data_IF_660363421648
#
_entry.id   IF_660363421648
#
_cell.length_a   1.000
_cell.length_b   1.000
_cell.length_c   1.000
_cell.angle_alpha   90.00
_cell.angle_beta   90.00
_cell.angle_gamma   90.00
#
_symmetry.space_group_name_H-M   'P 1'
#
loop_
_entity.id
_entity.type
_entity.pdbx_description
1 polymer ?
#
# COMPACT_ATOMS: atom_id res chain seq x y z
N UNK A 1 -7.09 -42.97 -31.87
CA UNK A 1 -7.28 -41.52 -31.39
C UNK A 1 -6.29 -41.06 -30.58
N UNK A 2 -5.58 -39.74 -31.12
CA UNK A 2 -4.25 -39.41 -30.19
C UNK A 2 -5.09 -38.33 -29.07
N UNK A 3 -5.14 -38.54 -27.88
CA UNK A 3 -5.66 -37.88 -26.46
C UNK A 3 -5.54 -36.27 -27.27
N UNK A 4 -6.05 -34.86 -27.29
CA UNK A 4 -6.20 -33.70 -27.89
C UNK A 4 -5.33 -33.27 -26.72
N UNK A 5 -4.29 -32.79 -26.39
CA UNK A 5 -3.58 -32.41 -25.47
C UNK A 5 -3.87 -30.64 -24.75
N UNK A 6 -4.86 -31.14 -23.84
CA UNK A 6 -5.37 -29.85 -23.23
C UNK A 6 -3.97 -28.71 -22.57
N UNK A 7 -4.43 -27.47 -23.33
CA UNK A 7 -3.83 -26.21 -22.96
C UNK A 7 -3.86 -25.24 -21.79
N UNK A 8 -3.74 -25.47 -20.54
CA UNK A 8 -4.39 -24.84 -19.17
C UNK A 8 -3.00 -23.89 -19.04
N UNK A 9 -4.21 -22.73 -19.24
CA UNK A 9 -3.15 -21.56 -18.50
C UNK A 9 -3.93 -20.63 -17.28
N UNK A 10 -2.72 -20.53 -16.29
CA UNK A 10 -2.84 -20.44 -14.70
C UNK A 10 -2.46 -18.53 -14.72
N UNK A 11 -2.53 -17.56 -13.46
CA UNK A 11 -1.96 -16.73 -13.72
C UNK A 11 -0.57 -16.89 -13.55
N UNK A 12 0.28 -15.58 -14.26
CA UNK A 12 1.67 -15.61 -14.27
C UNK A 12 2.24 -15.24 -12.77
N UNK A 13 3.64 -15.56 -12.84
CA UNK A 13 4.13 -15.50 -10.94
C UNK A 13 4.49 -13.92 -11.38
N UNK A 14 4.58 -13.39 -12.02
CA UNK A 14 5.03 -11.80 -12.27
C UNK A 14 3.32 -11.13 -12.05
N UNK A 15 2.27 -11.46 -12.80
CA UNK A 15 0.89 -10.78 -11.80
C UNK A 15 0.96 -10.92 -10.64
N UNK A 16 1.04 -12.20 -9.98
CA UNK A 16 1.04 -12.53 -8.35
C UNK A 16 1.76 -11.73 -7.78
N UNK A 17 3.18 -11.51 -8.06
CA UNK A 17 3.83 -10.88 -7.33
C UNK A 17 3.63 -9.04 -7.49
N UNK A 18 3.14 -8.79 -8.40
CA UNK A 18 2.79 -7.07 -8.52
C UNK A 18 1.34 -7.07 -7.54
N UNK A 19 0.29 -7.98 -8.24
CA UNK A 19 -0.76 -7.98 -6.79
C UNK A 19 -0.70 -7.99 -5.57
N UNK A 20 0.69 -9.30 -5.39
CA UNK A 20 0.94 -9.51 -3.49
C UNK A 20 1.69 -8.08 -3.06
N UNK A 21 2.13 -7.71 -3.96
CA UNK A 21 3.07 -6.15 -3.71
C UNK A 21 2.17 -5.18 -3.61
N UNK A 22 1.34 -5.08 -3.69
CA UNK A 22 0.19 -3.93 -3.95
C UNK A 22 -0.96 -4.26 -2.16
N UNK A 23 -1.38 -5.58 -2.57
CA UNK A 23 -1.52 -5.79 -0.95
C UNK A 23 -0.49 -5.77 0.56
N UNK A 24 0.69 -5.92 0.65
CA UNK A 24 1.17 -6.03 1.43
C UNK A 24 1.60 -4.14 1.18
N UNK A 25 1.64 -3.58 0.32
CA UNK A 25 1.65 -1.73 0.60
C UNK A 25 0.64 -1.61 1.61
N UNK A 26 -0.52 -1.51 0.81
CA UNK A 26 -1.47 -1.17 1.69
C UNK A 26 -1.71 -1.71 3.23
N UNK A 27 -1.30 -3.10 3.41
CA UNK A 27 -1.63 -3.23 4.72
C UNK A 27 -0.53 -3.31 5.37
N UNK A 28 0.70 -2.24 5.22
CA UNK A 28 1.59 -1.70 5.71
C UNK A 28 1.16 -0.25 6.16
N UNK A 29 0.18 0.05 5.11
CA UNK A 29 -0.01 1.88 5.49
C UNK A 29 -0.87 1.81 6.72
N UNK A 30 -2.22 0.55 6.64
CA UNK A 30 -2.80 0.43 7.83
C UNK A 30 -2.81 0.41 8.79
N UNK A 31 -1.32 -0.54 9.05
CA UNK A 31 -1.36 -0.86 10.43
C UNK A 31 -0.45 0.80 10.76
N UNK A 32 0.45 1.23 9.75
CA UNK A 32 0.84 2.37 10.55
C UNK A 32 -0.19 3.55 11.28
N UNK A 33 -0.80 3.68 10.38
CA UNK A 33 -1.81 4.73 10.75
C UNK A 33 -2.52 4.20 11.58
N UNK A 34 -3.06 2.66 11.85
CA UNK A 34 -4.11 2.59 12.56
C UNK A 34 -2.64 2.75 14.27
N UNK A 35 -1.61 2.37 14.17
CA UNK A 35 -0.53 2.91 15.46
C UNK A 35 -0.53 4.52 15.58
N UNK A 36 -0.79 5.24 14.75
CA UNK A 36 -0.50 6.92 14.63
C UNK A 36 -1.81 7.17 15.34
N UNK A 37 -3.05 6.73 14.71
CA UNK A 37 -4.26 7.17 15.19
C UNK A 37 -4.59 6.34 16.92
N UNK A 38 -4.33 5.46 17.14
CA UNK A 38 -4.41 4.91 18.50
C UNK A 38 -3.49 5.09 19.51
N UNK A 39 -2.10 5.09 19.07
CA UNK A 39 -0.97 5.76 20.20
C UNK A 39 -0.66 6.55 20.00
N UNK A 40 0.56 6.65 18.32
CA UNK A 40 1.06 7.33 18.07
C UNK A 40 1.46 8.89 18.45
N UNK A 41 0.24 9.60 17.87
CA UNK A 41 0.14 10.97 17.98
C UNK A 41 -0.27 11.19 19.46
N UNK A 42 -1.22 10.45 20.46
CA UNK A 42 -0.96 10.91 21.30
C UNK A 42 -0.02 11.02 22.30
N UNK A 43 0.82 9.94 21.80
CA UNK A 43 2.53 10.00 22.82
C UNK A 43 3.36 10.68 22.61
N UNK A 44 2.94 11.37 20.71
CA UNK A 44 4.00 12.60 20.54
C UNK A 44 3.42 13.86 21.34
N UNK A 45 2.18 14.08 21.40
CA UNK A 45 1.53 15.11 22.60
C UNK A 45 2.09 15.14 23.56
N UNK A 46 1.90 14.05 24.16
CA UNK A 46 2.58 13.92 25.85
C UNK A 46 3.86 14.43 25.83
N UNK A 47 4.58 14.14 24.89
CA UNK A 47 6.36 14.28 24.64
C UNK A 47 5.85 16.07 24.80
N UNK A 48 5.08 16.64 23.40
CA UNK A 48 5.06 17.84 23.62
C UNK A 48 4.51 18.57 24.48
N UNK A 49 3.62 18.23 25.04
CA UNK A 49 3.51 19.16 26.76
C UNK A 49 4.55 19.02 27.69
N UNK A 50 4.91 18.04 28.20
CA UNK A 50 6.01 17.82 28.92
C UNK A 50 7.19 18.70 28.66
N UNK A 51 7.77 18.74 27.33
CA UNK A 51 8.80 19.33 27.13
C UNK A 51 8.41 21.10 27.26
N UNK A 52 7.61 21.01 27.08
CA UNK A 52 6.73 23.00 27.47
C UNK A 52 7.24 22.89 28.68
N UNK A 53 6.30 21.73 29.32
CA UNK A 53 6.70 22.40 31.29
C UNK A 53 8.25 22.46 31.54
N UNK A 54 8.83 21.76 31.04
CA UNK A 54 10.44 21.97 30.98
C UNK A 54 11.05 23.12 30.97
N UNK A 55 10.58 23.63 29.96
CA UNK A 55 11.09 25.14 28.96
C UNK A 55 10.34 26.20 30.28
N UNK A 56 8.77 26.15 30.78
CA UNK A 56 8.28 26.56 31.41
C UNK A 56 8.92 26.76 32.86
N UNK A 57 9.33 25.17 33.46
CA UNK A 57 9.70 25.18 34.79
C UNK A 57 11.09 26.37 34.80
N UNK A 58 11.60 25.83 33.88
CA UNK A 58 13.37 26.67 33.50
C UNK A 58 13.00 28.57 33.63
N UNK A 59 11.90 28.92 33.31
CA UNK A 59 11.38 30.28 33.13
C UNK A 59 11.02 31.14 34.38
N UNK A 60 9.96 30.28 34.89
CA UNK A 60 9.65 30.47 36.26
C UNK A 60 10.61 30.47 37.61
N UNK A 61 11.71 29.55 37.35
CA UNK A 61 13.13 29.55 37.93
C UNK A 61 13.83 30.48 38.10
N UNK A 62 14.11 30.47 36.81
CA UNK A 62 14.37 32.35 36.17
C UNK A 62 14.26 33.09 37.11
N UNK A 63 12.97 33.57 37.01
CA UNK A 63 11.92 34.85 37.46
C UNK A 63 12.05 34.72 38.75
N UNK A 64 11.73 33.22 39.77
CA UNK A 64 12.12 33.39 40.80
C UNK A 64 13.00 34.18 41.57
N UNK A 65 14.65 33.18 40.95
CA UNK A 65 15.96 33.56 41.17
C UNK A 65 16.59 34.58 41.15
N UNK A 66 15.59 36.06 40.22
CA UNK A 66 16.32 36.68 39.99
C UNK A 66 17.39 37.97 40.35
N UNK A 67 16.94 37.90 42.05
CA UNK A 67 17.53 38.00 42.82
C UNK A 67 18.66 37.51 43.44
N UNK A 68 19.05 36.27 42.98
CA UNK A 68 19.75 35.28 43.34
C UNK A 68 19.22 34.82 45.10
N UNK A 69 17.92 35.18 46.03
CA UNK A 69 17.89 34.45 47.02
C UNK A 69 17.15 33.62 47.14
N UNK A 70 16.69 32.91 46.32
CA UNK A 70 15.68 31.54 46.02
C UNK A 70 15.90 30.19 46.74
N UNK A 71 15.54 30.03 47.67
CA UNK A 71 15.66 28.76 48.33
C UNK A 71 15.55 27.51 48.40
N UNK A 72 15.57 26.56 48.19
CA UNK A 72 15.80 25.20 48.08
C UNK A 72 14.34 24.79 48.23
N UNK A 73 13.74 24.88 49.78
CA UNK A 73 12.46 24.79 50.17
C UNK A 73 11.40 25.87 49.67
N UNK A 74 11.74 26.94 49.24
CA UNK A 74 10.79 27.94 48.32
C UNK A 74 10.89 27.28 46.74
N UNK A 75 11.13 27.19 46.41
CA UNK A 75 11.14 26.26 45.33
C UNK A 75 10.35 24.68 45.21
N UNK A 76 10.97 23.89 46.11
CA UNK A 76 9.94 22.83 46.23
C UNK A 76 8.88 23.04 46.27
N UNK A 77 8.40 24.00 47.69
CA UNK A 77 7.13 24.53 47.97
C UNK A 77 6.06 24.65 46.82
N UNK A 78 7.14 25.63 45.85
CA UNK A 78 6.24 26.18 44.61
C UNK A 78 5.99 25.10 43.33
N UNK A 79 7.39 24.46 43.03
CA UNK A 79 7.01 23.46 41.81
C UNK A 79 6.03 22.41 42.65
N UNK A 80 5.86 21.67 44.01
CA UNK A 80 4.89 21.03 44.04
C UNK A 80 3.64 21.13 43.93
N UNK A 81 3.17 22.20 43.71
CA UNK A 81 1.63 23.16 43.12
C UNK A 81 1.64 23.01 41.92
N UNK A 82 2.61 22.84 41.03
CA UNK A 82 2.50 23.17 39.85
C UNK A 82 2.21 21.60 38.74
N UNK A 83 1.37 21.95 38.11
CA UNK A 83 1.11 20.62 36.75
C UNK A 83 1.61 20.71 35.56
N UNK A 84 1.84 19.50 34.88
CA UNK A 84 1.12 19.75 33.72
C UNK A 84 0.60 20.35 33.02
N UNK A 85 0.64 21.73 31.98
CA UNK A 85 -0.10 22.44 31.08
C UNK A 85 -0.76 21.13 29.75
N UNK A 86 -1.77 20.36 30.41
CA UNK A 86 -2.27 19.41 29.11
C UNK A 86 -3.40 20.13 28.96
N UNK A 87 -3.82 19.68 27.32
CA UNK A 87 -5.02 20.45 27.28
C UNK A 87 -6.44 19.30 27.95
N UNK A 88 -7.41 20.56 27.88
CA UNK A 88 -8.79 19.62 28.50
C UNK A 88 -9.12 19.00 27.44
N UNK A 89 -8.74 18.86 26.43
CA UNK A 89 -9.48 17.30 25.66
C UNK A 89 -8.10 16.19 26.06
N UNK A 90 -8.65 15.46 26.58
CA UNK A 90 -8.02 14.20 27.35
C UNK A 90 -7.81 13.26 25.55
N UNK A 91 -8.52 13.40 24.68
CA UNK A 91 -8.91 12.38 24.08
C UNK A 91 -7.25 12.78 22.74
N UNK A 92 -6.69 13.80 22.75
CA UNK A 92 -5.73 13.74 22.40
C UNK A 92 -4.41 13.48 22.85
N UNK A 93 -4.58 12.96 24.66
CA UNK A 93 -3.27 12.01 25.24
C UNK A 93 -3.59 10.92 25.13
N UNK A 94 -2.19 10.60 25.71
CA UNK A 94 -2.18 9.48 25.85
C UNK A 94 -2.99 8.15 26.82
N UNK A 95 -3.66 7.45 26.37
CA UNK A 95 -4.59 6.59 27.34
C UNK A 95 -4.03 6.32 28.68
N UNK A 96 -5.13 6.66 29.73
CA UNK A 96 -4.56 6.75 31.11
C UNK A 96 -4.24 7.90 31.61
N UNK A 97 -3.79 9.07 30.87
CA UNK A 97 -3.40 10.49 31.57
C UNK A 97 -4.73 11.00 32.46
N UNK A 98 -4.11 11.14 34.07
CA UNK A 98 -5.11 11.37 34.87
C UNK A 98 -4.39 13.03 35.15
N UNK A 99 -5.39 13.87 34.64
CA UNK A 99 -5.39 15.27 35.12
C UNK A 99 -6.07 15.20 36.36
N UNK A 100 -5.14 16.44 37.22
CA UNK A 100 -3.67 17.13 36.74
C UNK A 100 -2.30 15.73 36.76
N UNK A 101 -1.94 16.23 36.25
CA UNK A 101 -0.51 15.79 36.53
C UNK A 101 0.90 16.40 36.93
N UNK A 102 1.23 16.03 37.98
CA UNK A 102 2.28 16.90 38.96
C UNK A 102 3.43 17.12 38.34
N UNK A 103 4.26 18.25 38.50
CA UNK A 103 5.15 18.00 38.06
C UNK A 103 6.01 17.01 37.85
N UNK A 104 7.39 16.74 37.23
CA UNK A 104 8.00 15.64 37.38
C UNK A 104 9.19 15.47 38.14
N UNK A 105 9.33 14.73 39.05
CA UNK A 105 10.67 15.23 40.04
C UNK A 105 11.94 15.97 39.95
N UNK A 106 12.49 15.63 38.86
CA UNK A 106 13.19 16.61 38.46
C UNK A 106 13.34 17.75 38.62
N UNK A 107 12.17 18.60 37.99
CA UNK A 107 11.87 19.95 38.06
C UNK A 107 11.72 20.35 39.38
N UNK A 108 11.39 19.38 40.24
CA UNK A 108 11.14 20.13 41.87
C UNK A 108 12.81 19.50 42.34
N UNK A 109 13.61 19.50 42.00
CA UNK A 109 14.77 19.71 42.80
C UNK A 109 15.46 20.45 41.92
N UNK A 110 15.89 21.60 43.49
CA UNK A 110 16.51 22.74 43.40
C UNK A 110 18.37 23.15 42.63
N UNK A 111 19.06 22.27 42.83
CA UNK A 111 19.96 21.84 42.37
C UNK A 111 20.77 21.67 40.75
N UNK A 112 19.14 20.52 40.59
CA UNK A 112 19.29 20.61 39.37
C UNK A 112 18.44 21.71 38.33
N UNK A 113 17.62 22.77 39.22
CA UNK A 113 17.34 23.48 38.30
C UNK A 113 18.20 24.79 37.95
N UNK A 114 19.48 24.68 39.33
CA UNK A 114 20.20 25.61 39.25
C UNK A 114 21.11 26.19 38.17
N UNK A 115 21.58 25.35 37.21
CA UNK A 115 22.52 25.68 36.02
C UNK A 115 21.47 26.11 34.57
N UNK A 116 19.98 26.40 35.24
CA UNK A 116 19.21 26.81 34.00
C UNK A 116 18.96 26.38 32.61
N UNK A 117 19.58 24.61 32.83
CA UNK A 117 19.31 24.18 31.48
C UNK A 117 18.31 23.43 31.05
N UNK A 118 17.29 24.19 30.98
CA UNK A 118 15.97 23.15 30.68
C UNK A 118 16.09 21.90 29.70
N UNK A 119 16.77 22.12 28.78
CA UNK A 119 17.00 21.32 27.43
C UNK A 119 17.99 20.33 27.53
N UNK A 120 19.01 20.27 28.72
CA UNK A 120 19.94 19.18 29.37
C UNK A 120 18.87 18.40 30.45
N UNK A 121 17.88 19.10 31.26
CA UNK A 121 17.23 18.08 32.03
C UNK A 121 15.86 17.41 30.99
N UNK A 122 15.62 18.24 30.29
CA UNK A 122 14.82 17.73 29.24
C UNK A 122 15.71 16.15 28.59
N UNK A 123 16.61 16.09 28.26
CA UNK A 123 17.44 15.13 27.59
C UNK A 123 17.46 13.85 28.57
N UNK A 124 17.86 14.00 29.79
CA UNK A 124 18.31 13.50 31.27
C UNK A 124 16.87 12.67 31.41
N UNK A 125 15.84 13.57 31.24
CA UNK A 125 14.71 12.80 32.00
C UNK A 125 14.16 12.03 30.76
N UNK A 126 14.10 12.52 29.52
CA UNK A 126 14.19 11.37 28.24
C UNK A 126 14.90 9.97 28.40
N UNK A 127 15.94 10.11 28.56
CA UNK A 127 16.48 9.46 28.42
C UNK A 127 17.17 8.05 29.57
N UNK A 128 16.57 8.81 30.93
CA UNK A 128 16.29 7.62 32.12
C UNK A 128 14.82 6.55 31.87
N UNK A 129 13.93 7.07 30.84
CA UNK A 129 12.50 6.94 30.82
C UNK A 129 12.74 5.60 29.72
N UNK A 130 14.04 5.96 28.90
CA UNK A 130 13.89 5.23 27.09
C UNK A 130 12.93 5.81 26.33
N UNK A 131 12.56 7.28 25.93
CA UNK A 131 11.76 7.80 25.36
C UNK A 131 12.08 8.81 24.53
N UNK A 132 11.54 8.81 23.07
CA UNK A 132 12.41 9.81 22.17
C UNK A 132 12.02 11.52 22.82
N UNK A 133 13.51 12.12 22.83
CA UNK A 133 13.56 13.63 23.16
C UNK A 133 13.29 15.00 22.00
N UNK A 134 12.49 14.23 21.06
CA UNK A 134 12.50 15.08 20.27
C UNK A 134 10.98 15.13 20.29
N UNK A 135 10.36 16.23 20.59
CA UNK A 135 9.04 16.77 20.49
C UNK A 135 8.75 17.47 19.24
N UNK A 136 7.29 17.18 19.04
CA UNK A 136 6.77 17.51 17.38
C UNK A 136 7.18 18.81 17.49
N UNK A 137 7.13 19.77 16.87
CA UNK A 137 6.81 21.29 16.66
C UNK A 137 5.38 21.90 17.01
N UNK A 138 4.50 20.99 16.64
CA UNK A 138 2.97 21.32 17.24
C UNK A 138 2.65 19.89 17.70
N UNK A 139 2.06 20.69 18.42
CA UNK A 139 0.48 19.06 18.78
C UNK A 139 -0.36 18.36 18.12
N UNK A 140 -0.47 16.93 18.08
CA UNK A 140 -1.84 16.98 16.94
C UNK A 140 -2.98 17.04 17.66
N UNK A 141 -3.33 17.97 16.42
CA UNK A 141 -5.31 17.95 17.36
C UNK A 141 -6.25 16.72 17.51
N UNK A 142 -7.01 16.47 17.78
CA UNK A 142 -8.18 15.52 17.69
C UNK A 142 -8.48 15.14 16.50
N UNK A 143 -8.87 16.09 15.31
CA UNK A 143 -9.11 16.00 14.03
C UNK A 143 -8.01 15.49 13.30
N UNK A 144 -6.78 16.03 13.45
CA UNK A 144 -5.47 15.11 12.39
C UNK A 144 -5.47 13.67 13.04
N UNK A 145 -5.83 13.35 14.82
CA UNK A 145 -6.10 11.87 15.32
C UNK A 145 -7.21 10.95 14.43
N UNK A 146 -8.21 11.26 14.11
CA UNK A 146 -9.55 11.46 13.83
C UNK A 146 -9.41 10.88 11.63
N UNK A 147 -8.34 11.57 11.10
CA UNK A 147 -7.93 11.37 10.02
C UNK A 147 -6.94 10.31 9.66
N UNK A 148 -6.52 10.29 10.76
CA UNK A 148 -5.32 8.83 10.73
C UNK A 148 -6.40 7.45 10.62
N UNK A 149 -7.56 7.33 11.52
CA UNK A 149 -8.51 6.35 11.70
C UNK A 149 -9.22 6.27 9.88
N UNK A 150 -9.57 7.64 9.29
CA UNK A 150 -9.71 7.40 8.18
C UNK A 150 -9.41 7.20 7.05
N UNK A 151 -7.90 7.52 6.88
CA UNK A 151 -6.55 6.57 6.29
C UNK A 151 -6.92 5.53 6.25
N UNK A 152 -6.67 5.47 8.13
CA UNK A 152 -6.67 3.32 8.34
C UNK A 152 -7.70 2.75 7.52
N UNK A 153 -8.95 3.46 7.25
CA UNK A 153 -10.27 2.35 6.82
C UNK A 153 -10.13 2.36 5.30
N UNK A 154 -9.71 3.40 4.78
CA UNK A 154 -9.41 3.53 3.66
C UNK A 154 -8.55 2.39 2.88
N UNK A 155 -7.43 2.37 3.63
CA UNK A 155 -6.31 1.33 3.38
C UNK A 155 -6.58 0.27 3.71
N UNK A 156 -7.35 0.01 4.76
CA UNK A 156 -8.10 -1.64 4.88
C UNK A 156 -9.08 -1.74 3.88
N UNK A 157 -9.84 -1.23 3.22
CA UNK A 157 -10.91 -1.34 2.48
C UNK A 157 -9.92 -1.92 1.04
N UNK A 158 -8.81 -1.38 0.69
CA UNK A 158 -8.29 -1.42 -0.29
C UNK A 158 -7.68 -2.54 -0.35
N UNK A 159 -6.94 -3.03 1.05
CA UNK A 159 -6.30 -4.17 0.81
C UNK A 159 -7.39 -5.80 0.80
N UNK A 160 -8.62 -5.33 1.27
CA UNK A 160 -9.59 -6.64 1.16
C UNK A 160 -10.28 -6.23 -0.51
N UNK A 161 -10.19 -5.14 -1.05
CA UNK A 161 -10.70 -5.39 -2.25
C UNK A 161 -9.77 -6.24 -3.26
N UNK A 162 -8.13 -5.63 -3.01
CA UNK A 162 -6.86 -6.05 -3.56
C UNK A 162 -6.26 -7.44 -3.26
N UNK A 163 -7.31 -7.67 -2.26
CA UNK A 163 -7.00 -9.36 -1.67
C UNK A 163 -8.39 -10.33 -2.06
N UNK A 164 -9.15 -9.97 -2.26
CA UNK A 164 -10.62 -10.75 -3.48
C UNK A 164 -10.32 -10.35 -4.60
N UNK A 165 -9.96 -9.65 -5.57
CA UNK A 165 -9.60 -9.73 -6.48
C UNK A 165 -8.20 -10.68 -7.31
N UNK A 166 -7.32 -10.74 -6.04
CA UNK A 166 -6.06 -11.54 -5.77
C UNK A 166 -6.23 -13.33 -5.63
N UNK A 167 -6.97 -13.31 -4.61
CA UNK A 167 -7.85 -14.70 -4.72
C UNK A 167 -8.84 -15.41 -5.82
N UNK A 168 -9.80 -14.38 -6.14
CA UNK A 168 -10.16 -14.77 -7.41
C UNK A 168 -9.75 -15.13 -8.93
N UNK A 169 -8.49 -14.44 -8.88
CA UNK A 169 -7.87 -14.71 -10.18
C UNK A 169 -6.65 -15.72 -10.06
N UNK A 170 -6.12 -16.01 -8.87
CA UNK A 170 -5.64 -17.26 -8.61
C UNK A 170 -6.77 -18.57 -8.75
N UNK A 171 -7.78 -18.24 -8.29
CA UNK A 171 -8.54 -19.80 -8.63
C UNK A 171 -9.47 -19.60 -9.62
N UNK A 172 -8.50 -19.20 -10.78
CA UNK A 172 -8.88 -19.21 -12.42
C UNK A 172 -8.26 -19.47 -12.74
N UNK A 173 -8.54 -19.95 -14.27
CA UNK A 173 -7.83 -20.71 -15.58
C UNK A 173 -8.36 -20.43 -16.68
N UNK A 174 -7.50 -20.43 -18.06
CA UNK A 174 -8.41 -20.44 -18.91
C UNK A 174 -7.82 -21.64 -19.79
N UNK A 175 -7.90 -22.42 -20.22
CA UNK A 175 -7.88 -23.78 -20.99
C UNK A 175 -8.81 -24.17 -22.45
N UNK A 176 -7.88 -24.60 -23.06
CA UNK A 176 -8.71 -25.36 -24.13
C UNK A 176 -8.30 -26.30 -24.65
N UNK A 177 -9.43 -27.33 -24.89
CA UNK A 177 -8.56 -28.69 -25.46
C UNK A 177 -9.13 -28.82 -27.31
N UNK A 178 -8.98 -30.02 -27.27
CA UNK A 178 -9.38 -30.14 -29.43
C UNK A 178 -10.79 -29.69 -29.67
N UNK A 179 -12.14 -29.69 -28.61
CA UNK A 179 -13.22 -28.92 -28.92
C UNK A 179 -13.77 -27.68 -28.33
N UNK A 180 -13.23 -27.18 -27.28
CA UNK A 180 -13.33 -26.23 -26.95
C UNK A 180 -12.74 -25.55 -25.90
N UNK A 181 -13.02 -24.33 -25.85
CA UNK A 181 -12.28 -23.09 -25.28
C UNK A 181 -13.15 -23.33 -23.41
N UNK A 182 -12.48 -23.31 -22.66
CA UNK A 182 -12.93 -23.11 -20.89
C UNK A 182 -12.56 -21.29 -20.71
N UNK A 183 -13.39 -20.63 -20.10
CA UNK A 183 -13.24 -19.42 -20.14
C UNK A 183 -12.57 -19.30 -18.22
N UNK A 184 -11.91 -17.78 -17.84
CA UNK A 184 -11.64 -17.66 -16.40
C UNK A 184 -13.30 -17.56 -15.57
N UNK A 185 -14.22 -17.71 -16.15
CA UNK A 185 -15.06 -18.00 -15.37
C UNK A 185 -16.04 -19.32 -15.64
N UNK A 186 -15.63 -20.40 -15.84
CA UNK A 186 -15.36 -21.75 -16.00
C UNK A 186 -16.71 -22.48 -17.31
N UNK A 187 -16.95 -21.07 -17.97
CA UNK A 187 -18.01 -21.49 -19.24
C UNK A 187 -16.99 -21.94 -20.69
N UNK A 188 -17.48 -23.40 -21.00
CA UNK A 188 -17.15 -24.08 -21.72
C UNK A 188 -17.86 -23.60 -22.74
N UNK A 189 -16.87 -23.36 -23.76
CA UNK A 189 -17.71 -22.90 -25.44
C UNK A 189 -16.74 -23.62 -26.48
N UNK A 190 -17.75 -24.05 -27.27
CA UNK A 190 -16.91 -24.95 -28.62
C UNK A 190 -16.87 -24.22 -30.00
N UNK A 191 -15.33 -24.83 -29.82
CA UNK A 191 -14.97 -23.61 -31.14
C UNK A 191 -16.04 -23.58 -32.52
N UNK A 192 -16.75 -24.69 -32.32
CA UNK A 192 -18.24 -24.48 -33.78
C UNK A 192 -18.75 -23.01 -33.49
N UNK A 193 -18.86 -22.92 -32.20
CA UNK A 193 -19.85 -21.65 -32.04
C UNK A 193 -19.09 -20.28 -31.42
N UNK A 194 -17.47 -19.82 -31.79
CA UNK A 194 -17.02 -19.02 -32.21
C UNK A 194 -16.91 -18.49 -33.89
N UNK A 195 -17.19 -16.81 -33.85
CA UNK A 195 -17.75 -16.77 -34.92
C UNK A 195 -16.37 -15.43 -35.34
N UNK A 196 -15.75 -14.60 -34.36
CA UNK A 196 -14.81 -13.37 -34.53
C UNK A 196 -13.51 -13.68 -33.62
N UNK A 197 -12.35 -14.07 -34.34
CA UNK A 197 -11.19 -13.66 -33.41
C UNK A 197 -10.34 -12.74 -33.29
N UNK A 198 -10.27 -11.70 -32.65
CA UNK A 198 -9.54 -9.95 -32.48
C UNK A 198 -8.35 -10.11 -31.64
N UNK A 199 -7.62 -10.32 -32.89
CA UNK A 199 -6.07 -10.31 -32.23
C UNK A 199 -5.42 -9.09 -32.40
N UNK A 200 -6.00 -7.94 -32.72
CA UNK A 200 -5.06 -6.48 -32.85
C UNK A 200 -4.46 -6.20 -31.56
N UNK A 201 -4.92 -6.29 -30.42
CA UNK A 201 -4.11 -6.46 -29.42
C UNK A 201 -3.28 -7.37 -28.82
N UNK A 202 -3.19 -8.46 -29.57
CA UNK A 202 -2.59 -9.64 -28.93
C UNK A 202 -0.96 -9.25 -29.05
N UNK A 203 -0.11 -8.79 -30.21
CA UNK A 203 1.13 -9.00 -29.84
C UNK A 203 1.92 -7.77 -29.07
N UNK A 204 0.79 -6.76 -28.88
CA UNK A 204 1.40 -5.67 -28.29
C UNK A 204 0.61 -5.69 -26.47
N UNK A 205 -0.04 -6.49 -26.37
CA UNK A 205 -0.53 -6.14 -24.90
C UNK A 205 -1.36 -7.93 -24.30
N UNK A 206 -0.94 -8.63 -24.77
CA UNK A 206 -1.50 -10.15 -24.89
C UNK A 206 -2.77 -10.33 -25.06
N UNK A 207 -3.75 -9.17 -25.13
CA UNK A 207 -5.09 -9.29 -25.51
C UNK A 207 -5.59 -9.74 -26.57
N UNK A 208 -6.15 -10.36 -26.39
CA UNK A 208 -7.35 -11.07 -27.69
C UNK A 208 -9.00 -11.15 -27.40
N UNK A 209 -9.77 -11.06 -28.40
CA UNK A 209 -11.13 -10.83 -27.53
C UNK A 209 -11.49 -11.77 -28.97
N UNK A 210 -12.97 -12.89 -28.64
CA UNK A 210 -13.71 -13.61 -29.17
C UNK A 210 -15.11 -13.55 -29.44
N UNK A 211 -15.36 -13.36 -30.29
CA UNK A 211 -16.94 -13.17 -29.85
C UNK A 211 -17.91 -14.75 -30.49
N UNK A 212 -18.81 -14.87 -29.62
CA UNK A 212 -19.38 -16.33 -29.52
C UNK A 212 -20.55 -16.46 -30.11
N UNK A 213 -21.79 -17.43 -30.26
CA UNK A 213 -22.59 -17.67 -30.57
C UNK A 213 -23.23 -18.92 -30.21
N UNK A 214 -23.45 -19.31 -29.15
CA UNK A 214 -24.18 -20.83 -28.14
C UNK A 214 -25.36 -20.79 -28.57
N UNK A 215 -26.17 -21.85 -27.84
CA UNK A 215 -27.40 -21.78 -27.83
C UNK A 215 -28.06 -20.73 -27.08
N UNK A 216 -27.85 -20.18 -25.86
CA UNK A 216 -28.04 -19.23 -24.71
C UNK A 216 -27.44 -18.13 -25.52
N UNK A 217 -27.14 -17.76 -26.45
CA UNK A 217 -27.18 -16.27 -27.13
C UNK A 217 -25.18 -16.15 -27.28
N UNK A 218 -25.23 -14.77 -27.99
CA UNK A 218 -24.03 -14.07 -27.87
C UNK A 218 -23.84 -13.49 -27.01
N UNK A 219 -22.02 -13.86 -26.92
CA UNK A 219 -21.37 -13.06 -25.87
C UNK A 219 -19.61 -13.00 -26.37
N UNK A 220 -18.89 -12.41 -25.24
CA UNK A 220 -17.54 -12.09 -26.13
C UNK A 220 -16.66 -12.66 -24.52
N UNK A 221 -15.35 -13.40 -25.36
CA UNK A 221 -14.44 -14.12 -24.39
C UNK A 221 -13.51 -13.05 -24.66
N UNK A 222 -12.47 -12.66 -23.34
CA UNK A 222 -11.74 -12.11 -23.23
C UNK A 222 -10.47 -12.69 -22.44
N UNK A 223 -9.62 -13.44 -23.76
CA UNK A 223 -8.45 -14.30 -23.50
C UNK A 223 -7.05 -13.34 -23.24
N UNK A 224 -6.40 -12.82 -21.48
CA UNK A 224 -5.49 -12.01 -21.19
C UNK A 224 -4.22 -12.49 -20.84
N UNK A 225 -3.34 -12.77 -21.84
CA UNK A 225 -2.29 -13.48 -21.62
C UNK A 225 -1.06 -13.12 -20.66
N UNK A 226 -0.91 -11.40 -20.43
CA UNK A 226 -0.30 -11.62 -19.39
C UNK A 226 -0.84 -11.79 -18.19
N UNK A 227 -1.99 -11.80 -18.13
CA UNK A 227 -2.35 -12.39 -16.70
C UNK A 227 -2.52 -13.78 -16.49
N UNK A 228 -2.67 -14.82 -17.51
CA UNK A 228 -2.66 -15.99 -17.90
C UNK A 228 -1.81 -16.28 -18.64
N UNK A 229 -0.47 -17.26 -18.62
CA UNK A 229 0.30 -18.03 -18.95
C UNK A 229 1.29 -17.43 -19.63
N UNK A 230 1.05 -15.69 -19.94
CA UNK A 230 2.11 -15.48 -20.88
C UNK A 230 2.14 -15.43 -21.99
N UNK A 231 2.26 -14.11 -23.02
CA UNK A 231 2.37 -14.07 -23.82
C UNK A 231 3.41 -13.92 -25.24
N UNK A 232 4.99 -14.03 -24.72
CA UNK A 232 5.72 -13.86 -25.33
C UNK A 232 5.94 -15.29 -26.14
N UNK A 233 6.16 -14.94 -27.95
CA UNK A 233 6.33 -16.03 -28.52
C UNK A 233 8.39 -16.64 -29.03
N UNK A 234 8.54 -16.14 -28.33
CA UNK A 234 10.36 -16.42 -28.04
C UNK A 234 10.50 -17.23 -26.88
N UNK A 235 9.40 -17.57 -25.72
CA UNK A 235 9.41 -18.56 -25.08
C UNK A 235 8.64 -19.37 -24.56
N UNK A 236 7.58 -20.11 -25.81
CA UNK A 236 6.87 -20.47 -25.97
C UNK A 236 5.89 -20.57 -24.92
N UNK A 237 5.50 -19.51 -24.34
CA UNK A 237 4.59 -19.91 -23.17
C UNK A 237 3.78 -20.10 -23.52
N UNK A 238 2.42 -20.73 -22.17
CA UNK A 238 1.60 -20.91 -22.20
C UNK A 238 0.12 -20.57 -23.27
N UNK A 239 -0.08 -19.26 -22.83
CA UNK A 239 -0.75 -18.44 -23.77
C UNK A 239 -0.56 -18.20 -24.99
N UNK A 240 0.83 -18.20 -25.38
CA UNK A 240 1.06 -18.82 -27.10
C UNK A 240 0.74 -19.85 -27.55
N UNK A 241 1.26 -20.80 -26.48
CA UNK A 241 0.19 -22.55 -27.42
C UNK A 241 -0.93 -22.27 -27.01
N UNK A 242 -1.76 -21.84 -26.35
CA UNK A 242 -3.02 -21.62 -26.26
C UNK A 242 -3.60 -20.89 -27.60
N UNK A 243 -2.53 -19.86 -27.75
CA UNK A 243 -3.60 -19.19 -29.05
C UNK A 243 -3.25 -19.94 -30.58
N UNK A 244 -2.13 -20.46 -30.19
CA UNK A 244 -1.98 -21.63 -31.54
C UNK A 244 -2.92 -22.23 -31.79
N UNK A 245 -3.18 -23.07 -30.67
CA UNK A 245 -4.51 -23.70 -30.49
C UNK A 245 -6.05 -23.54 -30.98
N UNK A 246 -6.33 -22.54 -30.53
CA UNK A 246 -7.28 -21.69 -30.52
C UNK A 246 -7.33 -21.63 -32.09
N UNK A 247 -6.61 -20.86 -32.99
CA UNK A 247 -6.26 -20.51 -34.20
C UNK A 247 -6.28 -21.95 -34.85
N UNK A 248 -5.82 -23.02 -34.83
CA UNK A 248 -5.70 -24.03 -35.55
C UNK A 248 -6.98 -24.96 -35.64
N UNK A 249 -8.19 -24.18 -34.67
CA UNK A 249 -9.68 -24.97 -34.62
C UNK A 249 -10.69 -24.37 -35.11
N UNK A 250 -10.09 -23.17 -35.24
CA UNK A 250 -10.59 -21.72 -35.35
C UNK A 250 -11.46 -21.59 -37.03
N UNK A 251 -12.34 -21.90 -37.51
CA UNK A 251 -13.21 -21.34 -38.99
C UNK A 251 -13.82 -20.34 -39.04
N UNK A 252 -13.75 -19.06 -37.97
CA UNK A 252 -14.48 -18.02 -38.19
C UNK A 252 -13.45 -16.97 -38.26
N UNK A 253 -13.90 -15.76 -38.32
CA UNK A 253 -13.43 -14.96 -39.23
C UNK A 253 -12.26 -13.98 -37.96
N UNK A 254 -10.83 -13.89 -38.86
CA UNK A 254 -9.58 -13.43 -37.79
C UNK A 254 -9.49 -12.16 -37.99
N UNK A 255 -9.58 -11.43 -37.16
CA UNK A 255 -9.08 -9.75 -37.04
C UNK A 255 -7.81 -9.45 -36.83
N UNK A 256 -6.66 -9.31 -37.40
CA UNK A 256 -5.67 -8.92 -37.26
C UNK A 256 -5.17 -7.05 -38.03
N UNK A 257 -4.31 -6.74 -37.30
CA UNK A 257 -3.50 -6.18 -38.09
C UNK A 257 -2.61 -6.13 -39.66
N UNK A 258 -2.77 -5.63 -40.56
CA UNK A 258 -1.88 -6.01 -41.56
C UNK A 258 -0.46 -5.67 -42.00
N UNK A 259 0.58 -6.84 -41.59
CA UNK A 259 1.52 -6.68 -41.07
C UNK A 259 1.91 -6.34 -42.67
N UNK A 260 2.50 -4.79 -42.94
CA UNK A 260 2.97 -4.94 -43.93
C UNK A 260 5.00 -5.77 -44.47
N UNK A 261 4.27 -6.76 -44.85
CA UNK A 261 5.80 -7.18 -44.96
C UNK A 261 6.69 -6.54 -45.90
N UNK A 262 7.26 -5.56 -45.92
CA UNK A 262 8.03 -4.78 -47.11
C UNK A 262 8.37 -6.03 -47.85
N UNK A 263 8.27 -5.95 -48.61
CA UNK A 263 8.57 -7.24 -50.35
C UNK A 263 9.87 -6.38 -50.53
N UNK A 264 11.04 -7.73 -50.38
CA UNK A 264 12.09 -7.16 -50.77
C UNK A 264 12.22 -6.82 -52.00
N UNK A 265 12.05 -6.39 -52.61
CA UNK A 265 12.30 -6.37 -54.40
C UNK A 265 13.35 -6.69 -54.36
N UNK A 266 14.15 -7.76 -54.79
CA UNK A 266 15.22 -7.93 -55.79
C UNK A 266 15.64 -7.55 -56.77
N UNK A 267 16.16 -6.34 -57.12
CA UNK A 267 16.15 -5.31 -57.82
C UNK A 267 17.59 -5.62 -58.43
N UNK A 268 18.06 -6.65 -58.65
CA UNK A 268 19.19 -6.79 -59.69
C UNK A 268 19.29 -5.54 -61.08
N UNK A 269 20.49 -4.92 -60.19
CA UNK A 269 20.95 -3.99 -61.69
C UNK A 269 21.82 -4.30 -62.03
N UNK A 270 22.20 -4.90 -63.25
CA UNK A 270 23.34 -5.11 -63.94
C UNK A 270 23.66 -3.86 -64.79
N UNK A 271 25.26 -3.28 -64.00
CA UNK A 271 25.86 -2.57 -65.30
C UNK A 271 26.34 -3.09 -65.99
N UNK A 272 26.48 -2.15 -67.70
CA UNK A 272 26.57 -2.11 -68.99
C UNK A 272 27.90 -1.85 -67.93
N UNK A 273 29.01 -2.37 -69.42
CA UNK A 273 30.12 -2.05 -69.51
C UNK A 273 31.15 -0.31 -70.12
#
# INVERSE_FOLDING_TARGET
MTASETIVCKPTPWFLFRALAIVVMFGVFAVLFYRDGATGYRKKNGIFYLNKTFQRAGGDFSKMNASGTLTAAEWRKFAATQAVDFPEDSSVLPANTHLPVPWPAILQDYERMKPLQPNILWREYTKERGVNSGPPEEPYSAQAIREQWIVCGICTLLVLVAGFFLIRTVRRSISADGEAITTQTGKRIAFADLKTLDLRKWETKGLAFIDYEDKLGKGKIRIDGLTYGGFKKENDEPAERLMRKIRSCFSGEIIEYATFRASESSGGESKPS
#
